data_IF_450245968003
#
_entry.id   IF_450245968003
#
_cell.length_a   1.000
_cell.length_b   1.000
_cell.length_c   1.000
_cell.angle_alpha   90.00
_cell.angle_beta   90.00
_cell.angle_gamma   90.00
#
_symmetry.space_group_name_H-M   'P 1'
#
loop_
_entity.id
_entity.type
_entity.pdbx_description
1 polymer ?
#
# COMPACT_ATOMS: atom_id res chain seq x y z
N UNK A 1 4.84 41.49 -61.03
CA UNK A 1 5.60 40.76 -62.14
C UNK A 1 4.74 39.41 -62.69
N UNK A 2 4.96 38.67 -61.46
CA UNK A 2 4.61 37.25 -61.03
C UNK A 2 3.70 36.25 -61.94
N UNK A 3 2.23 37.57 -62.01
CA UNK A 3 1.21 37.26 -62.69
C UNK A 3 0.97 36.85 -64.14
N UNK A 4 1.82 37.74 -64.82
CA UNK A 4 2.38 37.80 -66.34
C UNK A 4 2.96 36.15 -66.58
N UNK A 5 3.70 35.83 -66.24
CA UNK A 5 4.47 34.99 -66.27
C UNK A 5 3.61 33.73 -65.95
N UNK A 6 2.45 33.39 -65.16
CA UNK A 6 1.72 32.99 -64.75
C UNK A 6 1.09 31.92 -66.07
N UNK A 7 0.49 33.27 -66.51
CA UNK A 7 -0.53 33.20 -68.12
C UNK A 7 0.28 32.31 -69.36
N UNK A 8 1.68 32.56 -69.29
CA UNK A 8 2.25 32.78 -70.22
C UNK A 8 3.04 31.21 -70.45
N UNK A 9 2.95 30.84 -69.56
CA UNK A 9 2.87 29.33 -69.14
C UNK A 9 2.01 28.17 -68.55
N UNK A 10 0.88 28.54 -69.01
CA UNK A 10 0.02 27.99 -68.09
C UNK A 10 0.11 26.64 -68.54
N UNK A 11 0.43 26.11 -69.48
CA UNK A 11 0.58 24.50 -69.82
C UNK A 11 1.16 23.70 -68.68
N UNK A 12 2.57 24.49 -68.71
CA UNK A 12 3.84 23.51 -67.50
C UNK A 12 3.31 23.86 -66.09
N UNK A 13 2.37 24.60 -65.75
CA UNK A 13 1.91 25.03 -64.62
C UNK A 13 0.84 23.75 -64.33
N UNK A 14 0.11 23.52 -65.70
CA UNK A 14 -1.02 22.34 -65.29
C UNK A 14 0.00 21.51 -65.14
N UNK A 15 0.64 20.78 -66.06
CA UNK A 15 1.53 19.91 -66.01
C UNK A 15 1.91 19.55 -63.82
N UNK A 16 2.54 20.81 -63.86
CA UNK A 16 2.79 20.47 -62.43
C UNK A 16 2.08 20.39 -61.29
N UNK A 17 0.83 20.84 -62.13
CA UNK A 17 -0.34 20.72 -60.84
C UNK A 17 -0.51 19.27 -60.72
N UNK A 18 -0.97 18.67 -62.06
CA UNK A 18 -1.45 18.13 -62.37
C UNK A 18 -0.87 16.13 -61.06
N UNK A 19 0.92 16.96 -61.68
CA UNK A 19 2.18 15.59 -60.80
C UNK A 19 1.53 15.89 -59.61
N UNK A 20 1.42 17.25 -58.82
CA UNK A 20 1.19 17.52 -57.59
C UNK A 20 -0.15 16.29 -56.93
N UNK A 21 -1.15 16.93 -57.91
CA UNK A 21 -2.47 15.91 -57.29
C UNK A 21 -1.96 14.22 -57.84
N UNK A 22 -1.56 13.76 -58.33
CA UNK A 22 -1.31 12.41 -58.64
C UNK A 22 -0.09 11.77 -57.76
N UNK A 23 0.98 12.91 -57.65
CA UNK A 23 1.17 12.38 -55.80
C UNK A 23 0.92 12.32 -54.33
N UNK A 24 0.17 13.24 -54.77
CA UNK A 24 -1.30 13.71 -53.76
C UNK A 24 -1.66 12.11 -53.25
N UNK A 25 -2.42 11.86 -54.79
CA UNK A 25 -3.55 10.76 -54.60
C UNK A 25 -2.93 9.49 -54.47
N UNK A 26 -1.32 8.88 -54.99
CA UNK A 26 -0.75 7.94 -54.39
C UNK A 26 -0.10 7.90 -53.06
N UNK A 27 -0.31 8.92 -52.40
CA UNK A 27 0.60 8.88 -51.07
C UNK A 27 -0.70 8.60 -49.85
N UNK A 28 -2.05 8.94 -50.59
CA UNK A 28 -3.39 9.30 -50.38
C UNK A 28 -3.39 7.83 -49.96
N UNK A 29 -3.68 6.96 -51.26
CA UNK A 29 -3.82 5.45 -51.38
C UNK A 29 -2.70 4.88 -50.76
N UNK A 30 -1.81 5.20 -50.58
CA UNK A 30 -0.64 3.87 -50.03
C UNK A 30 -0.93 3.80 -48.88
N UNK A 31 -0.78 5.14 -47.66
CA UNK A 31 -1.40 5.54 -46.70
C UNK A 31 -2.97 4.65 -45.95
N UNK A 32 -4.08 4.57 -46.90
CA UNK A 32 -4.96 3.88 -46.54
C UNK A 32 -4.73 2.57 -46.80
N UNK A 33 -4.01 1.82 -47.56
CA UNK A 33 -3.48 0.63 -47.98
C UNK A 33 -2.83 -0.09 -46.57
N UNK A 34 -1.39 0.80 -46.43
CA UNK A 34 -1.01 0.61 -45.10
C UNK A 34 -1.84 0.51 -43.69
N UNK A 35 -2.57 1.35 -43.70
CA UNK A 35 -3.57 1.40 -42.35
C UNK A 35 -4.87 0.23 -42.90
N UNK A 36 -4.84 -0.16 -43.44
CA UNK A 36 -5.92 -0.85 -43.69
C UNK A 36 -5.14 -2.68 -43.87
N UNK A 37 -4.43 -2.75 -44.17
CA UNK A 37 -3.16 -4.41 -44.37
C UNK A 37 -2.91 -4.60 -42.87
N UNK A 38 -2.19 -3.49 -42.08
CA UNK A 38 -1.76 -3.24 -41.25
C UNK A 38 -3.17 -3.11 -39.53
N UNK A 39 -4.06 -3.11 -39.85
CA UNK A 39 -5.29 -2.95 -39.36
C UNK A 39 -4.79 -3.38 -37.52
N UNK A 40 -4.98 -4.36 -37.96
CA UNK A 40 -4.54 -5.19 -36.81
C UNK A 40 -3.51 -4.69 -35.97
N UNK A 41 -2.37 -4.48 -36.49
CA UNK A 41 -0.64 -4.04 -35.80
C UNK A 41 -1.29 -2.55 -35.31
N UNK A 42 -2.28 -1.54 -36.20
CA UNK A 42 -2.81 0.01 -35.74
C UNK A 42 -3.65 -0.40 -34.68
N UNK A 43 -4.86 -1.47 -34.63
CA UNK A 43 -5.48 -1.56 -33.42
C UNK A 43 -5.05 -2.28 -32.01
N UNK A 44 -4.10 -3.28 -32.11
CA UNK A 44 -3.31 -3.04 -30.70
C UNK A 44 -2.40 -2.23 -29.92
N UNK A 45 -1.65 -1.49 -31.16
CA UNK A 45 -0.87 -0.32 -30.93
C UNK A 45 -1.95 0.31 -30.30
N UNK A 46 -2.93 0.65 -30.56
CA UNK A 46 -4.02 1.89 -30.16
C UNK A 46 -4.51 1.33 -28.94
N UNK A 47 -4.73 0.23 -28.63
CA UNK A 47 -4.96 -0.11 -27.48
C UNK A 47 -4.10 -0.39 -26.21
N UNK A 48 -2.88 -0.80 -26.79
CA UNK A 48 -1.89 -0.33 -26.17
C UNK A 48 -1.36 0.38 -25.20
N UNK A 49 -1.31 1.81 -26.07
CA UNK A 49 -1.60 3.30 -25.83
C UNK A 49 -2.24 3.80 -24.68
N UNK A 50 -3.83 3.22 -25.14
CA UNK A 50 -5.17 3.57 -24.13
C UNK A 50 -4.62 3.28 -23.03
N UNK A 51 -4.45 1.71 -22.93
CA UNK A 51 -4.58 0.89 -21.48
C UNK A 51 -3.07 1.34 -20.35
N UNK A 52 -2.02 1.38 -21.35
CA UNK A 52 -0.65 2.06 -20.78
C UNK A 52 -1.25 3.74 -19.89
N UNK A 53 -1.39 4.68 -20.48
CA UNK A 53 -2.46 5.71 -19.87
C UNK A 53 -3.05 5.69 -18.89
N UNK A 54 -4.15 4.64 -19.29
CA UNK A 54 -5.19 4.42 -18.38
C UNK A 54 -4.55 3.43 -16.71
N UNK A 55 -3.60 3.35 -17.04
CA UNK A 55 -3.08 2.47 -15.89
C UNK A 55 -1.99 3.46 -15.08
N UNK A 56 -1.67 4.08 -15.81
CA UNK A 56 -0.76 5.13 -14.93
C UNK A 56 -1.37 6.54 -14.47
N UNK A 57 -2.65 6.54 -15.06
CA UNK A 57 -3.53 7.63 -14.48
C UNK A 57 -4.27 6.86 -13.27
N UNK A 58 -4.64 5.42 -13.31
CA UNK A 58 -5.48 4.44 -12.37
C UNK A 58 -4.19 4.19 -11.17
N UNK A 59 -3.19 4.37 -11.52
CA UNK A 59 -1.85 3.79 -10.32
C UNK A 59 -2.19 5.22 -9.52
N UNK A 60 -1.98 6.23 -10.47
CA UNK A 60 -1.50 7.65 -9.61
C UNK A 60 -3.05 8.38 -8.71
N UNK A 61 -4.18 7.36 -9.28
CA UNK A 61 -5.16 8.04 -8.77
C UNK A 61 -5.51 7.19 -7.37
N UNK A 62 -5.07 6.28 -7.68
CA UNK A 62 -5.33 5.27 -6.60
C UNK A 62 -4.44 4.97 -5.60
N UNK A 63 -2.91 5.19 -5.72
CA UNK A 63 -1.76 5.03 -4.97
C UNK A 63 -1.93 6.75 -3.83
N UNK A 64 -2.33 7.47 -4.10
CA UNK A 64 -3.17 9.09 -3.09
C UNK A 64 -3.26 8.10 -2.11
N UNK A 65 -1.94 8.19 -1.33
CA UNK A 65 -2.27 7.66 0.29
C UNK A 65 -2.82 8.79 1.06
N UNK A 66 -4.22 8.75 1.23
CA UNK A 66 -5.19 9.60 2.09
C UNK A 66 -5.44 8.69 3.69
N UNK A 67 -4.37 8.64 4.08
CA UNK A 67 -4.18 8.10 5.29
C UNK A 67 -2.48 9.26 5.72
N UNK A 68 -3.38 10.58 5.61
CA UNK A 68 -3.37 11.28 7.00
C UNK A 68 -3.85 10.70 8.15
N UNK A 69 -3.54 9.55 8.42
CA UNK A 69 -3.30 9.45 10.03
C UNK A 69 -2.84 10.66 10.65
N UNK A 70 -3.69 11.61 11.15
CA UNK A 70 -3.34 12.34 12.11
C UNK A 70 -4.30 11.42 13.50
N UNK A 71 -2.77 10.39 13.59
CA UNK A 71 -2.95 10.00 15.06
C UNK A 71 -3.02 11.43 15.92
N UNK A 72 -4.48 11.37 16.06
CA UNK A 72 -5.17 12.29 17.11
C UNK A 72 -4.35 10.81 17.93
N UNK A 73 -3.01 11.82 18.61
CA UNK A 73 -2.63 11.81 20.42
C UNK A 73 -3.55 12.34 20.88
N UNK A 74 -4.92 11.89 20.98
CA UNK A 74 -5.22 11.54 21.72
C UNK A 74 -4.88 11.27 23.12
N UNK A 75 -3.35 11.63 23.35
CA UNK A 75 -3.03 11.00 24.68
C UNK A 75 -3.83 11.11 25.84
N UNK A 76 -4.81 9.71 25.86
CA UNK A 76 -5.49 9.64 26.88
C UNK A 76 -4.70 8.81 27.65
N UNK A 77 -3.84 10.03 28.59
CA UNK A 77 -2.93 9.35 29.77
C UNK A 77 -4.61 8.72 30.67
N UNK A 78 -3.98 6.95 30.32
CA UNK A 78 -5.19 6.75 31.81
C UNK A 78 -3.99 6.73 32.55
N UNK A 79 -4.12 7.52 33.53
CA UNK A 79 -3.62 7.43 34.79
C UNK A 79 -4.08 6.28 35.28
N UNK A 80 -3.70 4.82 35.00
CA UNK A 80 -4.19 3.80 36.21
C UNK A 80 -3.36 4.38 37.63
N UNK A 81 -4.49 5.30 37.96
CA UNK A 81 -4.28 5.64 39.72
C UNK A 81 -3.79 4.06 40.11
N UNK A 82 -2.55 3.77 40.23
CA UNK A 82 -2.19 2.56 40.66
C UNK A 82 -2.43 1.91 42.38
N UNK A 83 -3.23 2.70 42.80
CA UNK A 83 -3.38 3.59 44.52
C UNK A 83 -4.47 2.32 45.27
N UNK A 84 -4.86 1.25 44.36
CA UNK A 84 -6.13 0.33 45.04
C UNK A 84 -5.90 -1.26 44.15
N UNK A 85 -4.94 -1.57 43.35
CA UNK A 85 -4.07 -2.77 42.57
C UNK A 85 -3.40 -3.78 43.41
N UNK A 86 -3.89 -4.24 44.52
CA UNK A 86 -2.53 -6.01 45.22
C UNK A 86 -2.80 -6.81 44.33
N UNK A 87 -2.35 -7.40 43.37
CA UNK A 87 -2.15 -8.70 42.82
C UNK A 87 -2.43 -9.59 43.81
N UNK A 88 -3.23 -10.78 43.73
CA UNK A 88 -3.08 -11.90 44.65
C UNK A 88 -1.69 -12.54 44.83
N UNK A 89 -1.19 -12.43 45.62
CA UNK A 89 0.43 -12.99 45.89
C UNK A 89 0.31 -14.71 45.80
N UNK A 90 -1.27 -15.44 46.51
CA UNK A 90 -1.13 -16.52 46.50
C UNK A 90 -0.96 -17.02 45.04
N UNK A 91 -1.47 -16.59 44.06
CA UNK A 91 -1.81 -16.83 42.65
C UNK A 91 -0.35 -16.68 41.85
N UNK A 92 0.23 -15.38 42.54
CA UNK A 92 1.59 -15.70 41.59
C UNK A 92 2.45 -16.49 42.16
N UNK A 93 2.28 -17.05 43.59
CA UNK A 93 3.42 -18.06 44.10
C UNK A 93 3.33 -19.37 43.45
N UNK A 94 1.19 -19.46 42.72
CA UNK A 94 1.23 -20.67 42.33
C UNK A 94 1.68 -20.99 40.67
N UNK A 95 1.73 -20.02 40.48
CA UNK A 95 2.05 -19.86 38.85
C UNK A 95 3.69 -19.68 38.33
N UNK A 96 4.19 -19.27 39.77
CA UNK A 96 5.61 -19.15 39.75
C UNK A 96 6.21 -18.21 38.31
N UNK A 97 5.80 -16.87 38.04
CA UNK A 97 5.35 -16.08 36.88
C UNK A 97 6.75 -14.98 37.51
N UNK A 98 7.56 -15.53 36.41
CA UNK A 98 8.98 -14.06 36.53
C UNK A 98 8.53 -12.40 36.91
N UNK A 99 9.50 -11.71 37.40
CA UNK A 99 8.97 -10.50 36.93
C UNK A 99 8.81 -9.82 35.42
N UNK A 100 9.31 -10.62 34.78
CA UNK A 100 9.61 -9.95 33.47
C UNK A 100 8.37 -10.50 32.72
N UNK A 101 7.85 -12.22 32.86
CA UNK A 101 6.72 -12.37 32.45
C UNK A 101 5.57 -11.49 32.89
N UNK A 102 5.40 -11.07 33.88
CA UNK A 102 4.45 -10.58 34.67
C UNK A 102 4.59 -8.92 33.69
N UNK A 103 5.29 -8.58 33.85
CA UNK A 103 5.69 -7.06 32.55
C UNK A 103 5.08 -6.95 31.20
N UNK A 104 5.97 -8.07 30.49
CA UNK A 104 4.75 -9.09 29.74
C UNK A 104 3.44 -8.72 29.28
N UNK A 105 3.01 -9.37 30.47
CA UNK A 105 1.36 -10.27 30.77
C UNK A 105 1.11 -8.40 30.47
N UNK A 106 1.20 -7.44 31.93
CA UNK A 106 0.89 -6.47 32.11
C UNK A 106 0.68 -5.57 30.52
N UNK A 107 2.01 -5.47 29.71
CA UNK A 107 1.79 -4.57 28.42
C UNK A 107 0.71 -5.90 27.62
N UNK A 108 0.65 -6.82 27.70
CA UNK A 108 -0.15 -7.36 26.78
C UNK A 108 -1.55 -7.28 26.98
N UNK A 109 -1.73 -6.94 27.98
CA UNK A 109 -2.96 -6.56 28.77
C UNK A 109 -3.93 -4.73 28.24
N UNK A 110 -2.59 -4.30 28.24
CA UNK A 110 -2.79 -2.49 27.63
C UNK A 110 -3.13 -2.56 26.18
N UNK A 111 -2.61 -3.62 25.82
CA UNK A 111 -3.40 -3.94 24.08
C UNK A 111 -1.80 -3.91 23.17
N UNK A 112 -0.45 -3.65 23.95
CA UNK A 112 0.34 -3.87 23.17
C UNK A 112 1.23 -5.32 22.34
N UNK A 113 1.56 -4.92 20.82
CA UNK A 113 2.29 -5.68 20.25
C UNK A 113 3.29 -6.25 20.56
N UNK A 114 4.07 -7.47 20.61
CA UNK A 114 5.27 -7.81 20.74
C UNK A 114 6.18 -7.03 20.54
N UNK A 115 6.01 -6.72 18.83
CA UNK A 115 7.35 -5.36 18.86
C UNK A 115 7.16 -4.30 19.99
N UNK A 116 6.10 -3.40 20.04
CA UNK A 116 5.99 -2.32 20.88
C UNK A 116 6.34 -2.69 22.48
N UNK A 117 5.73 -4.21 22.83
CA UNK A 117 6.27 -5.02 23.78
C UNK A 117 8.11 -4.47 23.93
N UNK A 118 8.82 -5.19 22.88
CA UNK A 118 9.71 -5.52 22.21
C UNK A 118 10.82 -3.50 22.82
N UNK A 119 9.97 -2.98 21.87
CA UNK A 119 10.69 -1.28 22.31
C UNK A 119 10.56 -0.61 23.37
N UNK A 120 9.82 -0.84 24.03
CA UNK A 120 9.32 -0.52 25.49
C UNK A 120 9.86 -1.61 26.80
N UNK A 121 10.37 -2.38 26.55
CA UNK A 121 11.28 -3.19 27.24
C UNK A 121 12.51 -3.24 27.09
N UNK A 122 12.98 -2.33 25.97
CA UNK A 122 14.38 -2.69 25.64
C UNK A 122 14.96 -4.32 25.53
N UNK A 123 14.38 -5.20 25.05
CA UNK A 123 15.02 -6.45 24.49
C UNK A 123 14.39 -6.81 22.62
N UNK A 124 15.09 -7.49 22.53
CA UNK A 124 14.49 -8.63 21.07
C UNK A 124 13.21 -9.04 20.93
N UNK A 125 12.60 -8.77 19.84
CA UNK A 125 11.30 -9.58 19.61
C UNK A 125 11.46 -10.96 20.11
N UNK A 126 12.66 -11.64 19.45
CA UNK A 126 12.74 -13.13 19.95
C UNK A 126 12.67 -13.23 21.76
N UNK A 127 13.42 -12.41 22.28
CA UNK A 127 13.17 -12.27 23.42
C UNK A 127 11.38 -12.07 24.26
N UNK A 128 10.99 -11.08 23.98
CA UNK A 128 9.39 -11.31 23.74
C UNK A 128 8.50 -12.31 23.84
N UNK A 129 9.09 -13.22 22.55
CA UNK A 129 8.73 -14.55 22.17
C UNK A 129 8.11 -15.52 23.17
N UNK A 130 10.36 -15.42 23.29
CA UNK A 130 10.78 -16.90 24.99
C UNK A 130 9.85 -16.47 26.32
N UNK A 131 9.42 -15.16 26.46
CA UNK A 131 9.05 -14.68 27.50
C UNK A 131 7.41 -15.50 27.52
N UNK A 132 6.58 -14.43 26.31
CA UNK A 132 5.30 -15.00 26.01
C UNK A 132 4.91 -16.44 26.09
N UNK A 133 5.61 -17.66 25.30
CA UNK A 133 6.02 -19.01 25.35
C UNK A 133 5.66 -19.99 27.00
N UNK A 134 7.02 -18.95 27.83
CA UNK A 134 7.05 -19.76 29.45
C UNK A 134 5.80 -19.01 30.08
N UNK A 135 5.55 -17.88 29.90
CA UNK A 135 3.91 -17.87 30.64
C UNK A 135 3.20 -18.21 30.23
N UNK A 136 2.98 -18.62 28.93
CA UNK A 136 1.74 -19.73 28.41
C UNK A 136 1.51 -20.86 29.00
N UNK A 137 3.00 -21.31 29.21
CA UNK A 137 3.46 -22.89 29.47
C UNK A 137 2.89 -23.08 31.02
N UNK A 138 3.20 -21.82 32.01
CA UNK A 138 3.21 -21.35 33.05
C UNK A 138 2.02 -21.24 33.88
N UNK A 139 1.06 -21.05 32.50
CA UNK A 139 -0.53 -20.59 32.65
C UNK A 139 -1.36 -21.67 32.28
N UNK A 140 -1.07 -23.10 31.59
CA UNK A 140 -1.93 -23.49 31.01
C UNK A 140 -2.60 -23.01 29.94
N UNK A 141 -2.51 -22.12 29.11
CA UNK A 141 -2.70 -21.56 27.92
C UNK A 141 -1.93 -21.70 27.11
N UNK A 142 -2.83 -21.98 25.79
CA UNK A 142 -1.93 -21.43 24.20
C UNK A 142 -2.63 -20.34 23.58
N UNK A 143 -2.97 -19.49 23.82
CA UNK A 143 -3.04 -18.50 23.63
C UNK A 143 -3.16 -17.30 23.98
N UNK A 144 -2.77 -15.72 23.55
CA UNK A 144 -2.51 -14.66 24.37
C UNK A 144 -4.01 -14.02 24.97
N UNK A 145 -5.05 -13.97 24.00
CA UNK A 145 -6.20 -13.72 25.20
C UNK A 145 -6.83 -14.61 26.12
N UNK A 146 -6.67 -15.97 25.72
CA UNK A 146 -6.65 -16.80 27.17
C UNK A 146 -6.02 -16.43 27.91
N UNK A 147 -4.43 -16.24 27.98
CA UNK A 147 -3.33 -15.76 29.16
C UNK A 147 -3.91 -14.37 29.89
N UNK A 148 -4.45 -13.31 29.25
CA UNK A 148 -5.17 -12.29 29.76
C UNK A 148 -6.36 -12.38 30.50
N UNK A 149 -6.94 -13.17 29.89
CA UNK A 149 -8.42 -13.19 30.08
C UNK A 149 -8.06 -14.40 32.13
N UNK A 150 -7.42 -15.37 31.83
CA UNK A 150 -6.84 -16.08 33.41
C UNK A 150 -6.08 -15.12 34.53
N UNK A 151 -5.26 -14.23 34.05
CA UNK A 151 -4.74 -13.11 34.35
C UNK A 151 -5.62 -12.21 35.35
N UNK A 152 -6.55 -11.95 34.48
CA UNK A 152 -7.90 -11.06 35.04
C UNK A 152 -8.54 -11.78 36.19
N UNK A 153 -9.01 -13.05 35.83
CA UNK A 153 -9.38 -13.90 36.89
C UNK A 153 -8.86 -14.14 37.70
N UNK A 154 -7.74 -14.28 37.87
CA UNK A 154 -6.64 -14.49 38.81
C UNK A 154 -6.27 -13.20 39.83
N UNK A 155 -7.41 -12.25 39.54
CA UNK A 155 -6.41 -10.72 39.45
C UNK A 155 -4.82 -10.22 39.98
N UNK A 156 -4.32 -10.99 38.81
CA UNK A 156 -2.88 -10.60 38.67
C UNK A 156 -2.51 -9.38 37.79
N UNK A 157 -3.62 -9.21 37.27
CA UNK A 157 -3.53 -8.00 36.37
C UNK A 157 -4.72 -7.36 36.26
N UNK A 158 -4.66 -5.71 36.34
CA UNK A 158 -6.50 -5.20 36.64
C UNK A 158 -7.27 -5.18 35.70
#
# INVERSE_FOLDING_TARGET
>A
MTFKLFIKNKRTILYGVALAVLLFLLKWLEFHFIIINNAYEVYIGTIAVLFTLLGIWLALKLTKPKVQTVVVEKQVYINHDRSGFSPDQRELERLNLSRRELEVLELMAEGLSNQEISARLFVSLNTIKTHSSNLFDKMDVKRRTQAIEMAKRLCIIP
#
